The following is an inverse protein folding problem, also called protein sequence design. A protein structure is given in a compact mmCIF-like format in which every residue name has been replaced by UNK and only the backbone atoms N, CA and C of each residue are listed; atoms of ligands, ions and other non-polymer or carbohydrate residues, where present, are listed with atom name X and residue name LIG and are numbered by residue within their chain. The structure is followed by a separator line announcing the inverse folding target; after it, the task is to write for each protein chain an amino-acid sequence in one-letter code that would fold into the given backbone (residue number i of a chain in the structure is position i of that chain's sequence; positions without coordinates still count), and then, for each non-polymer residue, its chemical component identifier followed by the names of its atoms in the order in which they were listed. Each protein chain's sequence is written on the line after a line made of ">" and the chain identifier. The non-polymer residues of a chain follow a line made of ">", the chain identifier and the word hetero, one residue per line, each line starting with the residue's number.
data_IF_300339296336
#
_entry.id   IF_300339296336
#
_cell.length_a   1.000
_cell.length_b   1.000
_cell.length_c   1.000
_cell.angle_alpha   90.00
_cell.angle_beta   90.00
_cell.angle_gamma   90.00
#
_symmetry.space_group_name_H-M   'P 1'
#
loop_
_entity.id
_entity.type
_entity.pdbx_description
1 polymer ?
#
# COMPACT_ATOMS: atom_id res chain seq x y z
N UNK A 1 68.23 -19.16 52.55
CA UNK A 1 66.99 -20.14 52.96
C UNK A 1 67.39 -21.57 51.51
N UNK A 2 67.53 -22.28 51.66
CA UNK A 2 68.12 -23.09 50.06
C UNK A 2 66.43 -23.87 49.95
N UNK A 3 65.48 -23.26 49.15
CA UNK A 3 64.40 -23.79 48.81
C UNK A 3 65.05 -24.85 48.32
N UNK A 4 64.28 -26.63 48.26
CA UNK A 4 64.52 -27.69 48.33
C UNK A 4 64.08 -27.74 46.56
N UNK A 5 64.39 -28.65 45.94
CA UNK A 5 63.73 -28.84 44.23
C UNK A 5 62.84 -29.26 44.14
N UNK A 6 62.63 -30.03 44.97
CA UNK A 6 60.88 -30.49 45.11
C UNK A 6 59.67 -29.28 44.83
N UNK A 7 60.16 -28.67 46.10
CA UNK A 7 58.98 -27.40 46.30
C UNK A 7 59.03 -26.07 45.26
N UNK A 8 60.64 -26.04 44.78
CA UNK A 8 60.57 -25.02 43.31
C UNK A 8 59.97 -25.77 42.20
N UNK A 9 60.32 -27.35 41.68
CA UNK A 9 59.41 -27.72 40.95
C UNK A 9 57.85 -27.60 41.12
N UNK A 10 57.34 -27.72 42.11
CA UNK A 10 56.02 -27.71 42.70
C UNK A 10 55.34 -26.16 42.13
N UNK A 11 56.27 -25.67 42.78
CA UNK A 11 55.60 -24.17 42.65
C UNK A 11 56.24 -23.56 40.70
N UNK A 12 56.79 -24.37 40.20
CA UNK A 12 57.11 -23.93 38.77
C UNK A 12 55.57 -24.86 38.31
N UNK A 13 55.07 -25.92 38.24
CA UNK A 13 54.27 -26.93 37.70
C UNK A 13 53.20 -25.54 37.71
N UNK A 14 52.53 -25.45 39.32
CA UNK A 14 51.35 -24.39 39.81
C UNK A 14 51.30 -23.02 38.91
N UNK A 15 52.62 -23.07 38.66
CA UNK A 15 52.19 -21.08 38.04
C UNK A 15 51.86 -21.78 36.23
N UNK A 16 52.71 -22.87 35.51
CA UNK A 16 52.36 -22.98 34.36
C UNK A 16 50.64 -23.95 34.57
N UNK A 17 49.76 -24.34 35.16
CA UNK A 17 48.76 -24.66 35.21
C UNK A 17 48.16 -23.45 35.31
N UNK A 18 48.12 -22.90 36.47
CA UNK A 18 47.57 -21.21 36.49
C UNK A 18 47.61 -20.52 35.16
N UNK A 19 48.71 -20.25 34.87
CA UNK A 19 49.00 -19.49 33.29
C UNK A 19 48.12 -20.31 32.23
N UNK A 20 48.00 -21.74 32.31
CA UNK A 20 47.38 -22.43 31.20
C UNK A 20 45.54 -21.83 31.54
N UNK A 21 45.53 -22.11 32.73
CA UNK A 21 43.96 -21.46 33.03
C UNK A 21 43.48 -20.47 32.46
N UNK A 22 44.39 -19.63 32.84
CA UNK A 22 44.30 -17.85 32.37
C UNK A 22 43.93 -17.94 31.26
N UNK A 23 45.53 -18.89 30.20
CA UNK A 23 45.17 -18.78 28.87
C UNK A 23 43.93 -19.17 27.82
N UNK A 24 43.25 -20.37 28.83
CA UNK A 24 41.95 -20.78 28.39
C UNK A 24 40.79 -19.84 28.73
N UNK A 25 40.36 -19.32 29.73
CA UNK A 25 39.85 -18.28 30.15
C UNK A 25 39.94 -17.30 29.84
N UNK A 26 40.68 -16.63 29.24
CA UNK A 26 40.93 -15.22 28.74
C UNK A 26 42.08 -15.49 28.05
N UNK A 27 41.60 -16.13 26.73
CA UNK A 27 42.63 -16.78 25.36
C UNK A 27 43.38 -15.16 24.67
N UNK A 28 42.87 -13.58 24.61
CA UNK A 28 43.56 -12.80 24.98
C UNK A 28 44.85 -12.12 25.48
N UNK A 29 44.54 -12.96 26.81
CA UNK A 29 45.86 -12.43 27.71
C UNK A 29 47.00 -12.68 26.99
N UNK A 30 48.02 -11.87 26.78
CA UNK A 30 49.53 -12.39 26.12
C UNK A 30 49.56 -12.56 24.62
N UNK A 31 48.36 -11.89 24.37
CA UNK A 31 48.37 -11.41 22.29
C UNK A 31 49.14 -10.51 22.64
N UNK A 32 50.33 -9.72 21.36
CA UNK A 32 50.57 -9.41 20.97
C UNK A 32 49.47 -8.00 20.45
N UNK A 33 49.41 -6.90 20.19
CA UNK A 33 48.65 -6.18 19.78
C UNK A 33 48.35 -5.60 18.45
N UNK A 34 49.08 -6.65 17.05
CA UNK A 34 48.64 -7.11 16.22
C UNK A 34 47.91 -8.21 16.36
N UNK A 35 48.53 -9.11 17.18
CA UNK A 35 47.54 -10.41 16.95
C UNK A 35 46.28 -9.99 17.45
N UNK A 36 45.92 -9.28 18.22
CA UNK A 36 44.67 -8.84 18.77
C UNK A 36 43.77 -8.37 17.60
N UNK A 37 44.40 -7.61 16.92
CA UNK A 37 43.66 -6.54 15.72
C UNK A 37 43.13 -7.86 14.73
N UNK A 38 44.03 -8.74 14.29
CA UNK A 38 44.25 -9.74 13.54
C UNK A 38 42.95 -10.56 14.07
N UNK A 39 42.94 -10.79 15.42
CA UNK A 39 41.77 -12.18 16.13
C UNK A 39 40.14 -11.26 16.14
N UNK A 40 40.86 -9.87 16.18
CA UNK A 40 39.38 -8.79 15.99
C UNK A 40 38.56 -8.79 14.74
N UNK A 41 39.76 -8.87 13.59
CA UNK A 41 39.10 -8.74 12.41
C UNK A 41 38.55 -9.84 11.77
N UNK A 42 38.89 -11.28 12.42
CA UNK A 42 38.57 -12.44 12.09
C UNK A 42 37.08 -12.64 12.61
N UNK A 43 36.88 -12.04 14.47
CA UNK A 43 35.57 -12.49 14.81
C UNK A 43 34.38 -11.33 14.12
N UNK A 44 35.12 -10.42 13.31
CA UNK A 44 34.39 -9.63 13.23
C UNK A 44 33.88 -9.95 11.32
N UNK A 45 34.25 -10.44 11.12
CA UNK A 45 34.00 -11.14 9.48
C UNK A 45 33.35 -12.48 10.25
N UNK A 46 33.63 -13.22 10.72
CA UNK A 46 32.62 -14.23 11.19
C UNK A 46 31.10 -14.32 12.22
N UNK A 47 31.00 -12.94 12.69
CA UNK A 47 30.05 -12.38 12.87
C UNK A 47 29.28 -11.37 12.02
N UNK A 48 29.69 -11.41 10.75
CA UNK A 48 29.26 -10.12 9.80
C UNK A 48 28.48 -11.63 8.97
N UNK A 49 29.00 -12.97 8.74
CA UNK A 49 29.01 -13.87 8.46
C UNK A 49 27.40 -14.76 8.81
N UNK A 50 27.76 -14.34 10.48
CA UNK A 50 26.54 -14.93 10.76
C UNK A 50 25.73 -14.11 10.82
N UNK A 51 25.37 -12.63 10.85
CA UNK A 51 23.96 -11.84 10.35
C UNK A 51 23.86 -12.47 9.31
N UNK A 52 24.79 -12.40 8.16
CA UNK A 52 23.98 -12.58 6.94
C UNK A 52 23.00 -13.86 6.58
N UNK A 53 23.82 -15.03 7.32
CA UNK A 53 23.26 -16.37 7.10
C UNK A 53 21.91 -15.88 8.21
N UNK A 54 21.42 -15.31 9.18
CA UNK A 54 20.38 -15.20 10.19
C UNK A 54 19.52 -14.28 9.46
N UNK A 55 20.24 -13.13 8.94
CA UNK A 55 18.96 -12.40 7.69
C UNK A 55 18.80 -13.46 6.70
N UNK A 56 19.23 -13.93 5.81
CA UNK A 56 18.83 -14.74 4.74
C UNK A 56 17.43 -15.60 5.29
N UNK A 57 18.03 -16.39 6.96
CA UNK A 57 17.14 -17.56 7.00
C UNK A 57 15.87 -17.08 7.45
N UNK A 58 15.41 -15.65 8.48
CA UNK A 58 14.30 -14.96 8.21
C UNK A 58 13.90 -14.17 7.06
N UNK A 59 14.42 -14.22 6.15
CA UNK A 59 14.12 -14.15 4.29
C UNK A 59 13.60 -15.01 4.26
N UNK A 60 13.74 -16.36 3.87
CA UNK A 60 14.00 -17.69 3.80
C UNK A 60 12.53 -18.05 4.20
N UNK A 61 12.29 -17.94 5.68
CA UNK A 61 11.30 -18.28 6.67
C UNK A 61 9.78 -17.42 5.96
N UNK A 62 10.10 -15.80 5.67
CA UNK A 62 8.91 -14.92 5.32
C UNK A 62 8.68 -15.17 3.86
N UNK A 63 9.22 -16.51 3.05
CA UNK A 63 8.72 -17.04 1.83
C UNK A 63 7.90 -17.75 1.99
N UNK A 64 8.09 -18.93 3.00
CA UNK A 64 7.99 -19.68 3.01
C UNK A 64 6.44 -19.55 3.79
N UNK A 65 6.21 -17.99 5.06
CA UNK A 65 5.10 -18.08 5.09
C UNK A 65 4.25 -17.56 4.26
N UNK A 66 4.77 -16.80 3.38
CA UNK A 66 4.47 -16.19 2.22
C UNK A 66 3.40 -17.02 1.19
N UNK A 67 3.69 -18.16 1.39
CA UNK A 67 3.66 -19.37 -0.17
C UNK A 67 2.90 -19.96 1.09
N UNK A 68 3.10 -20.34 2.16
CA UNK A 68 1.96 -21.20 3.00
C UNK A 68 0.00 -20.27 3.07
N UNK A 69 0.50 -18.94 3.08
CA UNK A 69 -0.71 -17.78 3.17
C UNK A 69 -1.16 -17.89 1.73
N UNK A 70 -0.33 -18.06 0.81
CA UNK A 70 -1.09 -17.89 -0.69
C UNK A 70 -1.54 -19.28 -1.09
N UNK A 71 -1.26 -20.10 -0.64
CA UNK A 71 -1.95 -21.78 -0.98
C UNK A 71 -3.06 -22.14 -0.04
N UNK A 72 -3.41 -21.24 1.65
CA UNK A 72 -4.08 -21.29 2.33
C UNK A 72 -5.57 -20.35 1.29
N UNK A 73 -5.06 -19.27 0.99
CA UNK A 73 -5.85 -18.33 0.40
C UNK A 73 -6.68 -18.94 -1.13
N UNK A 74 -6.12 -19.76 -1.86
CA UNK A 74 -6.48 -20.47 -2.67
C UNK A 74 -7.32 -21.26 -2.52
N UNK A 75 -6.99 -22.33 -1.29
CA UNK A 75 -7.72 -23.47 -1.09
C UNK A 75 -9.13 -22.86 -0.62
N UNK A 76 -8.48 -21.41 0.40
CA UNK A 76 -10.21 -21.32 0.53
C UNK A 76 -11.02 -20.36 -0.69
N UNK A 77 -10.13 -19.88 -1.79
CA UNK A 77 -11.46 -19.72 -3.02
C UNK A 77 -11.70 -20.70 -3.39
N UNK A 78 -11.49 -21.55 -3.59
CA UNK A 78 -11.56 -23.10 -4.37
C UNK A 78 -12.81 -23.48 -3.32
N UNK A 79 -13.22 -23.74 -2.36
CA UNK A 79 -14.10 -24.20 -1.12
C UNK A 79 -15.41 -23.28 -1.41
N UNK A 80 -14.98 -21.71 -1.57
CA UNK A 80 -16.06 -20.77 -1.44
C UNK A 80 -16.63 -20.75 -2.92
N UNK A 81 -15.71 -21.52 -4.58
CA UNK A 81 -16.57 -21.26 -5.27
C UNK A 81 -16.74 -22.56 -5.80
N UNK A 82 -16.82 -23.73 -4.91
CA UNK A 82 -17.51 -24.90 -4.67
C UNK A 82 -19.16 -24.57 -4.07
N UNK A 83 -19.21 -24.06 -2.84
CA UNK A 83 -20.38 -23.76 -2.20
C UNK A 83 -21.22 -23.02 -2.98
N UNK A 84 -20.50 -21.69 -3.72
CA UNK A 84 -21.39 -20.90 -4.53
C UNK A 84 -22.19 -21.64 -5.64
N UNK A 85 -21.34 -22.81 -6.29
CA UNK A 85 -21.86 -23.67 -7.23
C UNK A 85 -23.16 -24.62 -6.93
N UNK A 86 -22.66 -24.76 -5.83
CA UNK A 86 -23.54 -25.55 -4.93
C UNK A 86 -25.24 -25.24 -4.79
N UNK A 87 -24.79 -23.64 -4.01
CA UNK A 87 -26.15 -23.06 -4.16
C UNK A 87 -26.81 -22.42 -4.65
N UNK A 88 -25.93 -22.15 -5.65
CA UNK A 88 -26.36 -21.71 -7.72
C UNK A 88 -27.63 -23.22 -8.26
N UNK A 89 -27.14 -24.15 -8.07
CA UNK A 89 -27.79 -25.57 -8.41
C UNK A 89 -28.87 -25.51 -7.37
N UNK A 90 -29.18 -25.53 -6.31
CA UNK A 90 -30.19 -25.94 -5.36
C UNK A 90 -31.21 -24.60 -5.84
N UNK A 91 -30.74 -22.80 -5.54
CA UNK A 91 -31.52 -21.96 -6.40
C UNK A 91 -32.22 -22.18 -7.44
N UNK A 92 -31.41 -22.79 -8.67
CA UNK A 92 -32.29 -22.86 -10.13
C UNK A 92 -33.34 -24.40 -9.57
N UNK A 93 -32.87 -24.88 -9.10
CA UNK A 93 -33.71 -26.01 -8.55
C UNK A 93 -35.36 -25.71 -7.96
N UNK A 94 -35.11 -24.98 -6.80
CA UNK A 94 -36.12 -24.10 -5.91
C UNK A 94 -36.88 -23.04 -7.33
N UNK A 95 -36.09 -22.51 -7.90
CA UNK A 95 -37.23 -21.38 -9.17
C UNK A 95 -37.38 -22.67 -9.90
N UNK A 96 -37.08 -24.05 -10.35
CA UNK A 96 -37.96 -24.54 -11.74
C UNK A 96 -39.45 -25.30 -11.02
N UNK A 97 -39.01 -25.41 -9.54
CA UNK A 97 -40.60 -26.29 -8.73
C UNK A 97 -41.39 -25.37 -8.33
N UNK A 98 -40.96 -23.67 -8.17
CA UNK A 98 -41.75 -23.00 -7.92
C UNK A 98 -42.70 -22.46 -9.54
N UNK A 99 -41.20 -22.37 -10.08
CA UNK A 99 -42.63 -22.17 -11.78
C UNK A 99 -43.37 -23.49 -12.29
N UNK A 100 -43.24 -24.42 -11.48
CA UNK A 100 -44.07 -25.82 -12.08
C UNK A 100 -45.27 -25.67 -10.95
N UNK A 101 -45.01 -25.07 -9.94
CA UNK A 101 -45.94 -25.20 -9.16
C UNK A 101 -46.90 -23.71 -9.68
N UNK A 102 -46.28 -22.48 -10.28
CA UNK A 102 -47.25 -21.30 -10.27
C UNK A 102 -47.81 -21.81 -12.04
N UNK A 103 -47.14 -22.41 -12.64
CA UNK A 103 -47.69 -23.12 -14.21
C UNK A 103 -49.05 -23.81 -13.76
N UNK A 104 -49.00 -25.43 -12.66
CA UNK A 104 -50.42 -25.73 -12.87
C UNK A 104 -51.32 -24.80 -11.94
N UNK A 105 -51.13 -23.78 -10.77
CA UNK A 105 -51.66 -22.78 -10.46
C UNK A 105 -52.67 -21.88 -11.89
N UNK A 106 -51.42 -21.89 -12.52
CA UNK A 106 -52.33 -20.58 -14.11
C UNK A 106 -52.90 -21.58 -14.65
N UNK A 107 -52.74 -22.84 -14.91
CA UNK A 107 -53.68 -23.63 -15.94
C UNK A 107 -54.49 -23.91 -15.25
N UNK A 108 -54.99 -23.99 -13.55
CA UNK A 108 -56.41 -24.03 -13.40
C UNK A 108 -56.86 -22.76 -13.18
N UNK A 109 -56.31 -21.84 -13.23
CA UNK A 109 -56.79 -20.09 -13.21
C UNK A 109 -57.78 -20.00 -14.84
N UNK A 110 -56.88 -20.10 -15.72
CA UNK A 110 -56.89 -20.28 -17.17
C UNK A 110 -58.59 -21.04 -17.40
N UNK A 111 -58.95 -22.00 -16.74
CA UNK A 111 -60.40 -22.43 -16.57
C UNK A 111 -61.02 -21.82 -16.14
N UNK A 112 -60.83 -20.72 -14.77
CA UNK A 112 -61.95 -20.36 -14.46
C UNK A 112 -61.98 -19.14 -14.78
N UNK A 113 -61.25 -18.31 -16.05
CA UNK A 113 -61.45 -16.61 -15.74
C UNK A 113 -61.27 -16.58 -17.28
N UNK A 114 -62.36 -16.50 -17.77
CA UNK A 114 -62.23 -15.73 -19.05
C UNK A 114 -63.62 -14.28 -18.83
N UNK A 115 -62.62 -13.09 -18.03
CA UNK A 115 -63.62 -11.90 -18.55
C UNK A 115 -62.80 -10.74 -17.74
N UNK A 116 -62.68 -9.74 -17.91
CA UNK A 116 -62.47 -8.36 -18.14
C UNK A 116 -61.30 -7.88 -17.79
N UNK A 117 -60.96 -6.81 -18.55
CA UNK A 117 -60.60 -5.67 -19.10
C UNK A 117 -59.87 -4.21 -18.82
N UNK A 118 -58.70 -4.01 -19.07
CA UNK A 118 -58.24 -2.74 -18.92
C UNK A 118 -57.60 -2.20 -17.87
N UNK A 119 -56.35 -1.31 -18.23
CA UNK A 119 -56.07 -0.17 -17.20
C UNK A 119 -54.79 -0.13 -17.57
N UNK A 120 -53.87 1.05 -18.78
CA UNK A 120 -52.94 1.67 -18.33
C UNK A 120 -52.94 2.45 -17.16
N UNK A 121 -51.31 2.58 -16.68
CA UNK A 121 -50.66 3.73 -15.85
C UNK A 121 -49.74 3.46 -15.93
N UNK A 122 -49.44 4.73 -17.09
CA UNK A 122 -47.88 5.25 -17.34
C UNK A 122 -47.28 5.84 -16.53
N UNK A 123 -46.72 5.34 -15.10
CA UNK A 123 -46.09 6.10 -14.66
C UNK A 123 -45.04 7.78 -15.35
N UNK A 124 -45.39 8.52 -15.43
CA UNK A 124 -44.48 9.97 -15.29
C UNK A 124 -43.33 10.46 -14.28
N UNK A 125 -42.84 9.33 -14.85
CA UNK A 125 -41.22 10.12 -13.97
C UNK A 125 -40.69 12.22 -14.16
N UNK A 126 -41.06 12.30 -13.01
CA UNK A 126 -40.97 13.80 -12.93
C UNK A 126 -39.76 14.14 -13.51
N UNK A 127 -39.37 15.05 -14.48
CA UNK A 127 -38.43 15.60 -14.82
C UNK A 127 -37.84 16.88 -13.85
N UNK A 128 -37.36 16.30 -12.84
CA UNK A 128 -36.75 17.43 -11.93
C UNK A 128 -35.23 17.94 -12.86
N UNK A 129 -34.98 18.55 -13.38
CA UNK A 129 -34.27 19.50 -14.28
C UNK A 129 -32.86 18.78 -13.58
N UNK A 130 -32.24 18.15 -13.69
CA UNK A 130 -30.89 17.97 -13.33
C UNK A 130 -29.72 19.05 -14.21
N UNK A 131 -29.21 19.51 -12.70
CA UNK A 131 -28.25 20.35 -13.02
C UNK A 131 -27.08 19.90 -13.70
N UNK A 132 -26.26 20.41 -14.57
CA UNK A 132 -24.76 19.83 -14.83
C UNK A 132 -24.04 19.74 -13.77
N UNK A 133 -23.57 18.66 -14.01
CA UNK A 133 -22.65 18.49 -12.81
C UNK A 133 -21.33 17.59 -13.48
N UNK A 134 -19.73 17.52 -12.86
CA UNK A 134 -18.52 16.89 -13.11
C UNK A 134 -19.08 15.35 -13.86
N UNK A 135 -20.72 15.14 -13.10
CA UNK A 135 -20.94 13.08 -13.11
C UNK A 135 -22.14 13.21 -14.03
N UNK A 136 -22.79 13.99 -14.53
CA UNK A 136 -23.82 14.09 -15.05
C UNK A 136 -24.24 15.45 -15.74
N UNK A 137 -24.53 14.85 -17.19
CA UNK A 137 -24.57 16.31 -18.60
C UNK A 137 -26.27 16.81 -18.27
N UNK A 138 -26.61 17.77 -18.95
CA UNK A 138 -28.04 18.19 -18.07
C UNK A 138 -28.96 17.82 -18.49
N UNK A 139 -28.90 16.52 -19.65
CA UNK A 139 -29.97 15.69 -19.75
C UNK A 139 -30.40 14.54 -18.92
N UNK A 140 -29.29 14.74 -17.75
CA UNK A 140 -29.19 13.40 -16.75
C UNK A 140 -28.69 11.96 -16.80
N UNK A 141 -27.67 12.06 -18.29
CA UNK A 141 -26.81 11.15 -18.90
C UNK A 141 -25.76 11.24 -17.68
N UNK A 142 -24.90 9.88 -17.16
CA UNK A 142 -23.42 9.85 -17.10
C UNK A 142 -22.42 10.49 -18.49
N UNK A 143 -21.67 12.24 -17.33
CA UNK A 143 -21.13 12.66 -17.90
C UNK A 143 -19.60 11.40 -18.18
N UNK A 144 -19.03 11.49 -20.02
CA UNK A 144 -17.59 10.75 -20.00
C UNK A 144 -17.07 12.01 -19.55
N UNK A 145 -16.44 11.56 -18.66
CA UNK A 145 -14.63 11.83 -18.61
C UNK A 145 -13.70 11.71 -19.23
N UNK A 146 -13.27 13.08 -19.62
CA UNK A 146 -12.16 12.99 -20.96
C UNK A 146 -10.66 12.25 -20.75
N UNK A 147 -10.39 11.52 -19.58
CA UNK A 147 -9.73 10.68 -19.10
C UNK A 147 -9.81 9.12 -19.80
N UNK A 148 -10.72 9.13 -20.68
CA UNK A 148 -11.52 7.99 -20.97
C UNK A 148 -10.91 7.57 -22.11
N UNK A 149 -10.90 8.76 -22.95
CA UNK A 149 -10.15 8.78 -24.42
C UNK A 149 -8.52 9.02 -24.62
N UNK A 150 -8.00 9.35 -23.50
CA UNK A 150 -6.78 9.64 -23.97
C UNK A 150 -5.74 8.37 -24.16
N UNK A 151 -4.99 8.49 -25.19
CA UNK A 151 -3.75 7.28 -25.56
C UNK A 151 -3.12 6.84 -24.09
N UNK A 152 -2.35 7.34 -23.76
CA UNK A 152 -1.86 7.04 -22.38
C UNK A 152 -2.20 7.79 -21.09
N UNK A 153 -1.85 7.01 -20.10
CA UNK A 153 -1.60 8.10 -18.53
C UNK A 153 -0.50 8.91 -18.35
N UNK A 154 0.83 8.71 -19.35
CA UNK A 154 1.91 9.80 -19.53
C UNK A 154 1.39 10.38 -20.11
N UNK A 155 0.61 10.42 -21.08
CA UNK A 155 0.20 11.89 -21.69
C UNK A 155 -0.82 12.42 -21.37
N UNK A 156 -1.52 12.20 -20.37
CA UNK A 156 -2.69 12.30 -19.21
C UNK A 156 -2.36 13.54 -18.54
N UNK A 157 -0.94 12.84 -17.72
CA UNK A 157 0.20 13.04 -16.55
C UNK A 157 1.39 13.84 -17.05
N UNK A 158 1.94 14.36 -17.62
CA UNK A 158 2.86 14.71 -18.50
C UNK A 158 3.93 15.41 -17.27
N UNK A 159 3.86 15.31 -16.14
CA UNK A 159 3.74 16.56 -15.54
C UNK A 159 5.76 16.07 -15.07
N UNK A 160 6.68 16.70 -15.40
CA UNK A 160 8.03 16.07 -15.25
C UNK A 160 8.78 16.89 -13.67
N UNK A 161 9.65 16.21 -13.43
CA UNK A 161 10.47 16.11 -12.13
C UNK A 161 10.35 17.32 -12.01
N UNK A 162 11.25 18.71 -13.13
CA UNK A 162 11.55 19.81 -12.98
C UNK A 162 10.87 20.57 -12.72
N UNK A 163 9.43 20.72 -13.09
CA UNK A 163 8.39 21.57 -12.49
C UNK A 163 7.76 20.90 -10.98
N UNK A 164 8.22 20.18 -10.56
CA UNK A 164 7.45 19.47 -10.02
C UNK A 164 8.67 19.66 -8.34
N UNK A 165 10.02 19.78 -9.00
CA UNK A 165 10.94 20.59 -7.94
C UNK A 165 10.86 21.57 -7.40
N UNK A 166 10.70 22.71 -8.53
CA UNK A 166 10.44 23.94 -8.28
C UNK A 166 9.11 24.25 -7.30
N UNK A 167 8.10 23.10 -7.70
CA UNK A 167 6.87 23.68 -6.85
C UNK A 167 6.91 23.18 -5.30
N UNK A 168 7.94 21.96 -5.13
CA UNK A 168 7.98 21.63 -3.75
C UNK A 168 8.74 22.14 -3.03
N UNK A 169 9.87 23.28 -3.96
CA UNK A 169 10.51 24.19 -2.83
C UNK A 169 10.01 25.71 -2.48
N UNK A 170 8.85 25.72 -3.42
CA UNK A 170 8.18 26.95 -3.03
C UNK A 170 7.17 26.42 -2.20
N UNK A 171 6.64 25.49 -2.06
CA UNK A 171 5.20 25.07 -0.98
C UNK A 171 5.64 24.36 -0.10
N UNK A 172 6.97 24.17 0.19
CA UNK A 172 7.65 23.04 0.80
C UNK A 172 8.69 23.24 2.15
N UNK A 173 9.21 22.46 3.15
CA UNK A 173 9.16 22.63 4.12
C UNK A 173 11.12 22.88 3.57
N UNK A 174 11.97 23.38 4.42
CA UNK A 174 13.21 22.96 4.23
C UNK A 174 13.87 21.50 4.12
N UNK A 175 14.39 20.49 3.68
CA UNK A 175 14.38 19.27 3.89
C UNK A 175 14.95 18.91 5.52
N UNK A 176 14.44 18.01 5.82
CA UNK A 176 14.41 17.51 7.27
C UNK A 176 15.87 16.39 7.47
N UNK A 177 16.43 16.18 8.00
CA UNK A 177 17.84 15.31 8.70
C UNK A 177 16.73 13.64 8.80
N UNK A 178 16.24 13.67 9.93
CA UNK A 178 15.27 12.53 10.05
C UNK A 178 13.95 13.02 10.30
N UNK A 179 13.14 11.63 11.14
CA UNK A 179 12.03 11.47 11.78
C UNK A 179 11.76 12.57 13.10
N UNK A 180 12.63 12.39 13.72
CA UNK A 180 12.73 12.94 15.16
C UNK A 180 12.74 14.90 14.88
N UNK A 181 13.74 15.76 13.65
CA UNK A 181 13.19 16.59 13.26
C UNK A 181 12.19 16.91 12.91
N UNK A 182 11.42 16.15 12.20
CA UNK A 182 9.83 16.28 11.44
C UNK A 182 9.21 16.64 12.48
N UNK A 183 9.51 15.70 13.56
CA UNK A 183 8.31 15.44 14.48
C UNK A 183 8.41 16.92 15.25
N UNK A 184 9.81 17.56 15.63
CA UNK A 184 10.01 18.73 16.07
C UNK A 184 9.05 19.93 15.41
N UNK A 185 8.82 19.90 14.48
CA UNK A 185 8.54 20.83 13.35
C UNK A 185 7.19 20.93 12.96
N UNK A 186 6.04 21.09 14.35
CA UNK A 186 4.61 20.87 14.34
C UNK A 186 4.20 22.38 13.25
N UNK A 187 4.66 23.03 13.42
CA UNK A 187 4.12 24.19 12.84
C UNK A 187 3.83 24.07 11.50
N UNK A 188 4.94 23.40 10.69
CA UNK A 188 4.99 23.17 9.21
C UNK A 188 4.92 21.99 8.88
N UNK A 189 4.47 21.12 9.51
CA UNK A 189 4.55 19.26 9.15
C UNK A 189 3.19 19.14 10.04
N UNK A 190 2.62 18.57 9.05
CA UNK A 190 1.37 17.78 9.62
C UNK A 190 1.68 15.88 9.29
N UNK A 191 1.23 15.18 10.78
CA UNK A 191 1.09 13.67 10.69
C UNK A 191 0.43 12.99 9.65
N UNK A 192 0.55 12.57 8.81
CA UNK A 192 -0.42 11.91 8.28
C UNK A 192 -0.57 10.81 8.38
N UNK A 193 -2.07 9.56 8.68
CA UNK A 193 -2.17 8.62 8.65
C UNK A 193 -3.45 7.98 7.76
N UNK A 194 -3.32 6.34 7.83
CA UNK A 194 -3.77 5.85 7.59
C UNK A 194 -6.19 6.22 7.89
N UNK A 195 -7.04 6.41 7.65
CA UNK A 195 -7.96 7.36 7.75
C UNK A 195 -8.96 6.53 6.98
N UNK A 196 -10.35 7.16 6.79
CA UNK A 196 -11.87 6.49 6.09
C UNK A 196 -11.03 6.94 4.35
N UNK A 197 -10.06 7.66 3.99
CA UNK A 197 -9.90 8.35 2.40
C UNK A 197 -9.18 7.78 2.02
N UNK A 198 -8.05 7.04 2.53
CA UNK A 198 -7.04 6.64 2.31
C UNK A 198 -6.43 6.02 3.58
N UNK A 199 -5.69 4.35 2.74
CA UNK A 199 -4.32 4.04 3.26
C UNK A 199 -3.45 4.25 3.29
N UNK A 200 -2.43 4.52 3.97
CA UNK A 200 -0.59 4.13 4.25
C UNK A 200 -0.25 2.79 4.40
N UNK A 201 0.31 2.69 3.38
CA UNK A 201 1.42 1.31 3.27
C UNK A 201 2.25 1.72 4.59
N UNK A 202 3.43 -0.03 5.06
CA UNK A 202 3.95 0.57 5.70
C UNK A 202 4.91 0.98 5.21
N UNK A 203 5.60 2.51 5.70
CA UNK A 203 6.70 3.26 5.16
C UNK A 203 7.84 2.80 5.40
N UNK A 204 8.87 2.25 4.66
CA UNK A 204 10.23 1.96 4.42
C UNK A 204 11.25 3.22 4.55
N UNK A 205 10.97 3.74 3.22
CA UNK A 205 12.11 4.85 2.75
C UNK A 205 11.24 6.38 3.35
N UNK A 206 10.31 6.81 3.68
CA UNK A 206 9.41 7.92 3.85
C UNK A 206 9.09 7.92 5.14
N UNK A 207 8.39 9.26 5.88
CA UNK A 207 7.96 8.66 6.86
C UNK A 207 6.49 9.67 6.58
N UNK A 208 5.57 9.89 7.32
CA UNK A 208 4.30 10.04 7.38
C UNK A 208 3.80 11.14 7.86
N UNK A 209 4.81 12.93 7.35
CA UNK A 209 4.75 13.78 7.39
C UNK A 209 4.52 14.87 6.27
N UNK A 210 3.38 15.47 5.73
CA UNK A 210 3.58 16.44 4.88
C UNK A 210 3.23 17.71 5.24
N UNK A 211 3.33 19.50 4.58
CA UNK A 211 3.00 20.17 4.43
C UNK A 211 1.36 20.02 4.80
N UNK A 212 0.99 21.00 5.72
CA UNK A 212 -0.72 21.57 5.85
C UNK A 212 -1.45 21.16 4.25
N UNK A 213 -0.69 22.24 3.29
CA UNK A 213 -1.01 22.01 1.66
C UNK A 213 -1.34 20.60 1.32
N UNK A 214 -0.57 19.87 1.12
CA UNK A 214 -0.21 18.55 0.69
C UNK A 214 -1.43 17.62 1.47
N UNK A 215 -1.30 17.92 2.94
CA UNK A 215 -2.11 17.05 3.29
C UNK A 215 -3.37 16.73 3.22
N UNK A 216 -3.86 18.50 2.79
CA UNK A 216 -5.18 18.72 2.49
C UNK A 216 -5.76 18.18 1.11
N UNK A 217 -4.47 18.75 0.38
CA UNK A 217 -4.79 17.37 -1.36
C UNK A 217 -5.04 15.95 -1.31
N UNK A 218 -4.18 15.40 -0.16
CA UNK A 218 -4.20 13.88 -0.32
C UNK A 218 -5.89 13.47 0.44
N UNK A 219 -5.61 14.19 1.55
CA UNK A 219 -7.45 14.24 1.68
C UNK A 219 -8.55 13.97 0.68
N UNK A 220 -8.47 14.67 0.14
CA UNK A 220 -9.48 15.71 -1.02
C UNK A 220 -9.30 14.83 -2.13
N UNK A 221 -7.85 14.02 -2.16
CA UNK A 221 -7.88 13.09 -3.57
C UNK A 221 -8.99 11.77 -3.49
N UNK A 222 -8.32 11.49 -1.65
CA UNK A 222 -9.10 10.00 -1.15
C UNK A 222 -11.04 10.60 -1.52
N UNK A 223 -11.25 11.42 -0.44
CA UNK A 223 -12.63 11.91 -0.85
C UNK A 223 -12.95 11.37 -2.27
N UNK A 224 -12.50 12.39 -3.13
CA UNK A 224 -13.59 12.81 -4.48
C UNK A 224 -13.46 11.33 -4.85
N UNK A 225 -12.11 10.93 -4.65
CA UNK A 225 -12.14 9.13 -5.06
C UNK A 225 -13.12 8.12 -4.82
N UNK A 226 -13.26 8.44 -3.68
CA UNK A 226 -14.69 7.88 -2.95
C UNK A 226 -16.07 7.79 -3.25
N UNK A 227 -16.25 9.02 -3.53
CA UNK A 227 -17.71 9.94 -3.77
C UNK A 227 -17.53 9.53 -5.36
N UNK A 228 -16.94 9.60 -6.22
CA UNK A 228 -16.40 8.92 -7.67
C UNK A 228 -17.11 7.57 -7.93
N UNK A 229 -16.62 6.92 -7.18
CA UNK A 229 -16.75 5.11 -6.73
C UNK A 229 -18.49 5.71 -6.79
N UNK A 230 -18.93 5.83 -5.34
CA UNK A 230 -20.07 5.71 -5.28
C UNK A 230 -21.01 6.52 -6.21
N UNK A 231 -20.85 7.58 -6.61
CA UNK A 231 -21.97 8.00 -8.05
C UNK A 231 -21.54 6.77 -9.23
N UNK A 232 -20.74 6.23 -9.51
CA UNK A 232 -20.64 5.08 -10.53
C UNK A 232 -21.41 4.22 -9.77
N UNK A 233 -21.56 3.41 -9.40
CA UNK A 233 -22.22 2.17 -8.04
C UNK A 233 -20.98 1.28 -8.36
N UNK A 234 -19.76 1.41 -8.10
CA UNK A 234 -19.08 0.87 -7.52
C UNK A 234 -18.50 0.61 -6.20
N UNK A 235 -18.16 -0.31 -5.39
CA UNK A 235 -17.84 -0.47 -4.01
C UNK A 235 -16.40 0.11 -4.18
N UNK A 236 -16.78 0.43 -2.63
CA UNK A 236 -15.78 1.22 -2.01
C UNK A 236 -14.40 0.58 -1.87
N UNK A 237 -13.53 1.36 -2.76
CA UNK A 237 -11.99 1.34 -2.02
C UNK A 237 -11.63 2.47 -1.57
N UNK A 238 -10.36 2.42 -0.95
CA UNK A 238 -9.45 3.46 -0.24
C UNK A 238 -8.07 3.35 -1.82
N UNK A 239 -7.78 4.55 -2.23
CA UNK A 239 -6.75 4.64 -2.25
C UNK A 239 -5.57 4.24 -1.68
N UNK A 240 -4.25 3.73 -2.12
CA UNK A 240 -3.16 3.13 -1.32
C UNK A 240 -1.70 4.06 -1.31
N UNK A 241 -1.60 5.12 -0.59
CA UNK A 241 -0.32 5.79 -0.47
C UNK A 241 0.85 5.52 -0.21
N UNK A 242 2.03 5.20 -0.94
CA UNK A 242 3.25 4.18 -1.15
C UNK A 242 4.16 4.80 -0.78
N UNK A 243 4.84 6.17 -0.85
CA UNK A 243 5.53 6.92 -0.15
C UNK A 243 5.10 8.44 -0.32
N UNK A 244 5.80 8.82 1.33
CA UNK A 244 5.46 10.66 1.93
C UNK A 244 6.62 10.99 1.69
N UNK A 245 6.82 11.82 2.50
CA UNK A 245 8.09 12.42 3.00
C UNK A 245 9.36 11.61 2.96
N UNK A 246 10.27 12.21 2.57
CA UNK A 246 11.72 11.60 2.59
C UNK A 246 12.51 12.38 3.69
N UNK A 247 13.36 11.66 4.35
CA UNK A 247 14.38 12.33 4.97
C UNK A 247 15.72 12.40 4.39
N UNK A 248 16.57 13.46 4.67
CA UNK A 248 18.13 13.37 4.41
C UNK A 248 18.42 11.84 5.08
N UNK A 249 18.34 11.37 6.00
CA UNK A 249 19.04 10.05 6.40
C UNK A 249 18.10 9.37 5.15
N UNK A 250 17.22 8.69 5.01
CA UNK A 250 16.69 7.87 3.84
C UNK A 250 17.08 7.52 2.65
N UNK A 251 17.46 9.41 1.96
CA UNK A 251 17.89 9.23 0.94
C UNK A 251 18.84 8.85 1.06
N UNK A 252 20.19 9.17 1.57
CA UNK A 252 21.39 8.73 2.19
C UNK A 252 21.09 7.40 2.05
N UNK A 253 20.44 6.46 2.88
CA UNK A 253 20.73 5.27 2.78
C UNK A 253 19.90 4.48 1.50
N UNK A 254 19.17 5.31 0.80
CA UNK A 254 18.58 4.40 -0.67
C UNK A 254 20.08 4.83 -1.25
N UNK A 255 20.22 5.79 -1.46
CA UNK A 255 21.89 5.99 -2.64
C UNK A 255 22.62 5.05 -2.11
N UNK A 256 22.84 4.17 -0.68
CA UNK A 256 23.68 3.15 -0.58
C UNK A 256 23.70 1.61 -1.53
N UNK A 257 21.90 2.02 -1.72
CA UNK A 257 21.36 0.38 -2.52
C UNK A 257 21.22 0.75 -3.57
N UNK A 258 21.28 1.78 -4.50
CA UNK A 258 20.70 2.44 -5.16
C UNK A 258 21.28 4.01 -5.82
N UNK A 259 22.49 3.72 -6.46
CA UNK A 259 22.92 4.78 -6.90
C UNK A 259 22.52 6.28 -8.01
N UNK A 260 21.55 5.63 -8.20
CA UNK A 260 20.49 6.13 -9.08
C UNK A 260 19.46 7.34 -8.07
N UNK A 261 19.16 7.16 -7.31
CA UNK A 261 18.46 7.98 -6.66
C UNK A 261 18.85 9.49 -6.11
N UNK A 262 17.86 10.33 -7.09
CA UNK A 262 18.16 11.87 -7.06
C UNK A 262 18.43 12.07 -5.58
N UNK A 263 19.62 13.13 -5.14
CA UNK A 263 19.81 14.19 -4.05
C UNK A 263 18.54 14.85 -3.72
N UNK A 264 18.18 15.51 -5.06
CA UNK A 264 17.03 16.57 -5.14
C UNK A 264 16.02 15.77 -5.22
N UNK A 265 15.26 14.98 -4.19
CA UNK A 265 13.73 14.54 -4.18
C UNK A 265 13.04 15.22 -3.94
N UNK A 266 11.56 15.92 -4.51
CA UNK A 266 10.44 16.54 -4.23
C UNK A 266 9.74 16.08 -2.79
N UNK A 267 10.01 14.68 -2.57
CA UNK A 267 9.39 13.79 -1.23
C UNK A 267 10.24 14.99 -0.21
N UNK A 268 11.32 15.20 -0.16
CA UNK A 268 11.98 15.64 1.00
C UNK A 268 11.43 16.89 1.58
N UNK A 269 10.52 17.82 0.79
CA UNK A 269 10.20 18.90 1.21
C UNK A 269 8.63 19.00 1.88
N UNK A 270 7.94 17.84 1.88
CA UNK A 270 6.90 17.23 2.64
C UNK A 270 5.66 17.53 1.45
N UNK A 271 5.96 18.00 0.36
CA UNK A 271 5.09 18.35 -0.33
C UNK A 271 4.19 17.23 -1.48
N UNK A 272 5.13 15.92 -1.60
CA UNK A 272 4.89 15.12 -2.52
C UNK A 272 4.58 13.41 -1.96
N UNK A 273 3.84 13.26 -2.45
CA UNK A 273 2.93 11.92 -2.15
C UNK A 273 3.03 10.77 -3.41
N UNK A 274 3.55 9.69 -3.36
CA UNK A 274 3.38 8.36 -4.50
C UNK A 274 2.21 7.76 -4.01
N UNK A 275 0.75 7.45 -5.35
CA UNK A 275 -0.29 6.70 -4.57
C UNK A 275 -0.39 5.48 -5.90
N UNK A 276 -0.59 4.13 -5.55
CA UNK A 276 -0.31 3.26 -6.22
C UNK A 276 -1.83 3.45 -7.13
N UNK A 277 -1.64 2.49 -8.16
CA UNK A 277 -2.27 2.36 -9.19
C UNK A 277 -3.10 1.35 -9.66
N UNK A 278 -2.06 0.32 -9.39
CA UNK A 278 -2.08 -1.06 -9.89
C UNK A 278 -2.92 -2.19 -8.70
N UNK A 279 -3.24 -1.49 -7.51
CA UNK A 279 -3.74 -1.50 -5.86
C UNK A 279 -4.58 -1.12 -5.16
N UNK A 280 -5.51 -1.58 -4.94
CA UNK A 280 -6.57 -0.51 -4.26
C UNK A 280 -7.24 -1.40 -2.73
N UNK A 281 -7.10 -0.49 -1.30
CA UNK A 281 -7.97 -1.70 -0.46
C UNK A 281 -9.59 -1.47 -0.51
N UNK A 282 -9.83 -2.66 -0.41
CA UNK A 282 -11.38 -2.75 -0.57
C UNK A 282 -11.76 -2.54 0.99
N UNK A 283 -12.78 -1.44 0.88
CA UNK A 283 -13.44 -1.42 2.18
C UNK A 283 -15.27 -2.44 2.47
N UNK A 284 -14.34 -3.06 3.38
CA UNK A 284 -15.55 -4.21 3.79
C UNK A 284 -16.87 -3.77 3.94
N UNK A 285 -17.65 -3.77 3.91
CA UNK A 285 -19.29 -3.90 3.99
C UNK A 285 -19.51 -4.92 4.90
N UNK A 286 -20.84 -4.37 5.55
CA UNK A 286 -21.11 -5.29 7.08
C UNK A 286 -21.93 -5.98 6.17
N UNK A 287 -22.79 -5.95 4.89
CA UNK A 287 -22.78 -7.31 4.21
C UNK A 287 -22.05 -7.94 3.33
N UNK A 288 -21.09 -9.31 3.76
CA UNK A 288 -20.02 -10.03 3.01
C UNK A 288 -20.60 -10.50 1.41
N UNK A 289 -22.09 -10.66 1.37
CA UNK A 289 -22.50 -11.65 0.47
C UNK A 289 -22.46 -10.42 -0.67
N UNK A 290 -23.20 -8.89 -0.18
CA UNK A 290 -23.13 -7.91 -1.64
C UNK A 290 -21.56 -7.50 -1.94
N UNK A 291 -20.65 -7.39 -0.79
CA UNK A 291 -19.06 -7.20 -1.17
C UNK A 291 -18.85 -8.29 -1.89
N UNK A 292 -19.12 -9.55 -1.54
CA UNK A 292 -18.95 -10.94 -2.47
C UNK A 292 -19.01 -10.61 -4.01
N UNK A 293 -20.11 -10.17 -4.38
CA UNK A 293 -21.10 -9.79 -5.39
C UNK A 293 -20.14 -9.04 -6.40
N UNK A 294 -19.78 -7.71 -6.13
CA UNK A 294 -19.63 -6.54 -6.21
C UNK A 294 -17.78 -6.06 -6.42
N UNK A 295 -16.77 -7.19 -7.01
CA UNK A 295 -15.66 -6.64 -7.00
C UNK A 295 -15.32 -5.97 -8.51
N UNK A 296 -14.41 -4.77 -8.18
CA UNK A 296 -13.93 -3.70 -9.38
C UNK A 296 -13.16 -4.39 -9.76
N UNK A 297 -12.76 -4.22 -10.50
CA UNK A 297 -11.74 -4.90 -11.12
C UNK A 297 -10.45 -3.40 -11.16
N UNK A 298 -9.04 -3.20 -10.49
CA UNK A 298 -8.16 -2.59 -10.31
C UNK A 298 -8.26 -1.39 -11.20
N UNK A 299 -8.30 -1.82 -12.96
CA UNK A 299 -8.18 -1.20 -14.34
C UNK A 299 -9.39 0.10 -14.27
N UNK A 300 -10.31 -0.34 -13.87
CA UNK A 300 -11.71 0.74 -13.51
C UNK A 300 -11.76 1.20 -12.38
N UNK A 301 -10.87 1.30 -11.52
CA UNK A 301 -10.46 2.02 -9.86
C UNK A 301 -9.31 2.83 -10.38
N UNK A 302 -8.59 2.18 -11.26
CA UNK A 302 -7.32 2.99 -11.59
C UNK A 302 -7.97 4.48 -12.75
N UNK A 303 -8.86 4.28 -13.40
CA UNK A 303 -9.46 4.94 -14.19
C UNK A 303 -10.36 5.89 -13.43
N UNK A 304 -10.56 5.51 -12.33
CA UNK A 304 -11.88 6.39 -11.77
C UNK A 304 -10.67 7.19 -11.09
N UNK A 305 -9.41 6.54 -10.55
CA UNK A 305 -8.76 7.83 -9.84
C UNK A 305 -7.86 9.00 -10.46
N UNK A 306 -7.82 8.30 -12.05
CA UNK A 306 -7.52 9.16 -13.05
C UNK A 306 -8.37 10.02 -13.44
N UNK A 307 -9.66 9.92 -13.52
CA UNK A 307 -10.22 10.90 -13.07
C UNK A 307 -10.39 12.16 -12.26
N UNK A 308 -9.98 11.64 -11.20
CA UNK A 308 -10.13 12.52 -9.63
C UNK A 308 -8.88 13.37 -10.39
N UNK A 309 -7.51 12.65 -10.38
CA UNK A 309 -6.05 13.14 -10.46
C UNK A 309 -5.73 14.51 -11.57
N UNK A 310 -7.16 13.97 -13.10
CA UNK A 310 -6.59 14.90 -13.79
C UNK A 310 -7.98 16.25 -13.64
N UNK A 311 -8.87 16.04 -12.88
CA UNK A 311 -9.53 16.88 -12.12
C UNK A 311 -8.88 18.25 -11.71
N UNK A 312 -7.97 17.54 -10.39
CA UNK A 312 -7.26 18.41 -9.57
C UNK A 312 -5.92 19.04 -9.89
N UNK A 313 -5.37 18.36 -10.88
CA UNK A 313 -4.08 18.83 -11.78
C UNK A 313 -5.14 20.30 -12.34
N UNK A 314 -6.27 19.90 -13.07
CA UNK A 314 -6.56 21.12 -14.04
C UNK A 314 -7.14 22.27 -13.12
N UNK A 315 -7.87 22.15 -12.06
CA UNK A 315 -7.96 23.25 -10.88
C UNK A 315 -6.67 23.93 -10.71
N UNK A 316 -5.17 23.27 -10.96
CA UNK A 316 -4.13 23.92 -10.70
C UNK A 316 -3.54 23.63 -9.04
N UNK A 317 -4.26 22.49 -8.96
CA UNK A 317 -3.27 21.92 -7.44
C UNK A 317 -2.88 21.29 -7.10
N UNK A 318 -2.54 20.36 -8.05
CA UNK A 318 -1.34 19.39 -7.95
C UNK A 318 -0.42 19.15 -9.80
N UNK A 319 0.58 18.81 -9.60
CA UNK A 319 1.22 18.31 -10.42
C UNK A 319 1.44 17.15 -10.68
N UNK A 320 1.15 16.31 -11.35
CA UNK A 320 0.85 14.52 -11.37
C UNK A 320 1.47 14.22 -12.40
N UNK A 321 3.04 12.78 -12.23
CA UNK A 321 3.23 11.75 -13.08
C UNK A 321 3.05 10.68 -13.25
N UNK A 322 2.82 10.07 -14.09
CA UNK A 322 2.50 8.50 -14.22
C UNK A 322 3.58 7.85 -14.44
N UNK A 323 4.18 7.37 -13.43
CA UNK A 323 5.63 6.20 -13.33
C UNK A 323 5.12 5.05 -13.32
N UNK A 324 5.77 4.06 -14.61
CA UNK A 324 5.15 2.86 -14.55
C UNK A 324 6.09 2.44 -14.10
N UNK A 325 7.27 2.37 -13.82
CA UNK A 325 8.19 1.48 -13.60
C UNK A 325 7.86 1.36 -11.93
N UNK A 326 7.32 2.06 -11.08
CA UNK A 326 7.12 1.99 -9.73
C UNK A 326 5.56 2.34 -9.34
N UNK A 327 4.94 2.06 -10.19
CA UNK A 327 3.51 1.53 -10.35
C UNK A 327 2.37 2.65 -9.72
N UNK A 328 2.99 3.81 -9.44
CA UNK A 328 2.33 4.56 -8.48
C UNK A 328 2.00 5.94 -9.71
N UNK A 329 1.22 7.55 -9.17
CA UNK A 329 1.19 8.50 -9.69
C UNK A 329 2.17 9.41 -8.71
N UNK A 330 3.27 9.71 -9.21
CA UNK A 330 3.42 10.78 -8.46
C UNK A 330 2.45 12.53 -8.06
N UNK A 331 2.61 12.33 -6.95
CA UNK A 331 2.14 14.54 -7.33
C UNK A 331 2.73 15.39 -6.40
N UNK A 332 2.49 16.08 -6.49
CA UNK A 332 3.23 17.71 -6.05
C UNK A 332 2.56 18.42 -5.72
N UNK A 333 1.86 19.11 -4.67
CA UNK A 333 0.94 20.08 -5.04
C UNK A 333 1.92 21.33 -4.88
N UNK A 334 0.65 22.04 -5.42
CA UNK A 334 0.79 23.36 -6.28
C UNK A 334 0.60 24.68 -5.99
#
# INVERSE_FOLDING_TARGET
>A
MKISEKRYLQGFCLVVVVLGIVRAAAPRVGMSADERRQADSVQWVSDSIQWVNDSLQHVEDSIQAMRDSLENAQRLKLEAEQEAREAREKAVQEEAEKREKVAKENAKKRQEGLSAAGGDAASKAAKTGARASRFFNADGSVARHRIVSVRSYSDAFPDLQEVQIVSAQKWGVSPVWNRQEAEGRKSELVYVGSNPNFFIEPLYWSIPYLVPRAAVLLQDIGRNFLDSLQVKGLSAHKIIVTSVMRTKEEVERMRHYNGNVSENSCHMYGTTVDIAYNRFLRVEEQDREYSKQNTVADVRLKQVLSEVLDDLRRQGRCWVKYEVKQGCFHLTVR
#
